data_IF_314124744664
#
_entry.id   IF_314124744664
#
_cell.length_a   1.000
_cell.length_b   1.000
_cell.length_c   1.000
_cell.angle_alpha   90.00
_cell.angle_beta   90.00
_cell.angle_gamma   90.00
#
_symmetry.space_group_name_H-M   'P 1'
#
loop_
_entity.id
_entity.type
_entity.pdbx_description
1 polymer ?
#
# COMPACT_ATOMS: atom_id res chain seq x y z
N UNK A 1 -16.38 -8.24 -1.79
CA UNK A 1 -14.98 -9.01 -2.42
C UNK A 1 -14.62 -9.90 -0.59
N UNK A 2 -13.90 -10.82 -1.49
CA UNK A 2 -13.25 -11.39 -0.34
C UNK A 2 -11.72 -11.07 0.12
N UNK A 3 -11.10 -11.03 1.69
CA UNK A 3 -10.08 -11.15 1.91
C UNK A 3 -9.04 -12.37 1.54
N UNK A 4 -7.90 -11.80 1.51
CA UNK A 4 -6.80 -13.08 0.57
C UNK A 4 -5.57 -12.84 1.27
N UNK A 5 -4.47 -13.62 0.84
CA UNK A 5 -2.74 -12.86 0.96
C UNK A 5 -2.43 -13.54 -0.50
N UNK A 6 -1.36 -12.91 -0.48
CA UNK A 6 -0.72 -12.41 -1.83
C UNK A 6 0.74 -12.16 -1.31
N UNK A 7 1.41 -12.16 -2.47
CA UNK A 7 2.97 -11.58 -2.21
C UNK A 7 3.13 -10.50 -3.41
N UNK A 8 3.73 -9.50 -2.73
CA UNK A 8 4.12 -8.18 -2.96
C UNK A 8 5.06 -8.12 -4.31
N UNK A 9 4.71 -7.81 -5.64
CA UNK A 9 6.28 -7.66 -6.75
C UNK A 9 6.96 -6.51 -6.58
N UNK A 10 6.20 -5.78 -6.76
CA UNK A 10 6.23 -4.35 -6.65
C UNK A 10 5.79 -2.70 -5.89
N UNK A 11 7.09 -2.21 -5.67
CA UNK A 11 5.92 -0.98 -4.95
C UNK A 11 5.98 0.20 -5.96
N UNK A 12 5.13 0.84 -6.38
CA UNK A 12 4.87 1.45 -7.60
C UNK A 12 5.05 3.35 -6.65
N UNK A 13 4.61 3.72 -5.99
CA UNK A 13 4.86 5.16 -5.00
C UNK A 13 4.73 4.75 -3.75
N UNK A 14 4.20 5.93 -2.95
CA UNK A 14 4.07 5.63 -1.60
C UNK A 14 2.57 5.27 -0.83
N UNK A 15 1.63 4.86 -1.86
CA UNK A 15 0.32 4.71 -1.88
C UNK A 15 -0.10 3.45 -2.51
N UNK A 16 0.76 3.11 -3.81
CA UNK A 16 0.52 2.07 -4.76
C UNK A 16 1.59 1.13 -4.83
N UNK A 17 1.34 -0.29 -4.98
CA UNK A 17 2.04 -1.25 -5.24
C UNK A 17 0.92 -2.55 -5.97
N UNK A 18 2.07 -3.42 -6.50
CA UNK A 18 1.58 -4.59 -7.46
C UNK A 18 1.79 -5.79 -6.58
N UNK A 19 0.93 -6.79 -6.05
CA UNK A 19 0.43 -7.94 -5.68
C UNK A 19 0.25 -9.12 -6.54
N UNK A 20 1.08 -9.85 -7.63
CA UNK A 20 0.58 -10.98 -7.98
C UNK A 20 0.39 -10.07 -9.21
N UNK A 21 -0.77 -10.19 -10.15
CA UNK A 21 -1.27 -9.48 -11.43
C UNK A 21 -2.25 -8.48 -11.08
N UNK A 22 -2.53 -8.18 -10.08
CA UNK A 22 -3.06 -6.67 -9.14
C UNK A 22 -2.21 -5.80 -8.69
N UNK A 23 -2.48 -4.46 -9.04
CA UNK A 23 -2.57 -3.15 -8.63
C UNK A 23 -2.91 -2.99 -7.26
N UNK A 24 -2.95 -2.35 -6.19
CA UNK A 24 -3.50 -2.49 -4.81
C UNK A 24 -3.07 -0.80 -4.86
N UNK A 25 -4.16 0.09 -4.21
CA UNK A 25 -4.22 1.30 -3.68
C UNK A 25 -4.43 0.96 -2.26
N UNK A 26 -3.65 1.58 -1.23
CA UNK A 26 -4.03 1.80 -0.10
C UNK A 26 -4.72 2.51 0.13
N UNK A 27 -6.05 2.08 1.11
CA UNK A 27 -7.88 2.50 1.11
C UNK A 27 -7.03 3.31 2.44
N UNK A 28 -7.95 4.96 2.13
CA UNK A 28 -8.37 6.13 3.13
C UNK A 28 -6.69 6.84 3.48
N UNK A 29 -5.70 6.35 2.43
CA UNK A 29 -4.85 7.44 3.03
C UNK A 29 -4.55 7.70 1.37
N UNK A 30 -3.48 9.12 1.29
CA UNK A 30 -2.54 9.75 0.49
C UNK A 30 -1.39 9.76 1.23
N UNK A 31 -0.43 9.19 -0.10
CA UNK A 31 1.33 9.96 -0.18
C UNK A 31 1.45 11.18 -0.93
N UNK A 32 2.33 11.86 -0.29
CA UNK A 32 2.55 13.22 -1.49
C UNK A 32 3.26 12.40 -2.82
N UNK A 33 3.10 13.37 -3.72
CA UNK A 33 3.31 13.38 -5.24
C UNK A 33 4.92 12.50 -5.02
N UNK A 34 5.01 11.22 -5.89
CA UNK A 34 5.88 10.64 -5.88
C UNK A 34 7.08 11.30 -6.68
N UNK A 35 6.89 13.03 -7.39
CA UNK A 35 8.05 13.34 -7.87
C UNK A 35 8.06 14.27 -7.18
N UNK A 36 8.06 14.44 -5.84
CA UNK A 36 8.53 15.26 -4.70
C UNK A 36 9.37 14.86 -3.94
N UNK A 37 10.04 15.04 -3.44
CA UNK A 37 11.44 14.71 -2.51
C UNK A 37 10.87 13.70 -1.36
N UNK A 38 9.22 14.41 -0.98
CA UNK A 38 8.63 13.67 0.19
C UNK A 38 7.47 12.31 -0.08
N UNK A 39 7.34 12.60 -1.69
CA UNK A 39 6.92 11.01 -2.55
C UNK A 39 7.90 9.97 -2.45
N UNK A 40 9.13 10.58 -2.68
CA UNK A 40 10.55 8.96 -3.18
C UNK A 40 10.51 9.05 -1.59
N UNK A 41 10.71 9.37 -0.18
CA UNK A 41 10.76 9.08 0.70
C UNK A 41 9.69 8.22 1.21
N UNK A 42 8.42 8.50 0.59
CA UNK A 42 6.89 7.68 0.54
C UNK A 42 7.31 6.14 0.83
N UNK A 43 7.71 6.43 -1.07
CA UNK A 43 7.95 5.01 -1.60
C UNK A 43 8.73 4.19 -1.33
N UNK A 44 9.82 4.53 -0.93
CA UNK A 44 10.78 3.45 -0.08
C UNK A 44 10.35 3.30 1.38
N UNK A 45 10.14 4.11 2.26
CA UNK A 45 9.32 3.59 3.12
C UNK A 45 8.48 2.38 3.00
N UNK A 46 7.37 2.55 2.04
CA UNK A 46 6.36 1.63 1.22
C UNK A 46 7.26 0.21 1.22
N UNK A 47 8.35 -0.03 0.66
CA UNK A 47 9.00 -1.12 0.05
C UNK A 47 10.13 -1.28 1.27
N UNK A 48 10.51 -0.84 2.42
CA UNK A 48 10.89 -1.23 3.09
C UNK A 48 9.90 -2.24 4.28
N UNK A 49 8.71 -1.45 3.96
CA UNK A 49 7.67 -2.25 4.90
C UNK A 49 6.86 -3.62 4.15
N UNK A 50 6.83 -3.62 2.86
CA UNK A 50 6.07 -4.82 1.82
C UNK A 50 6.80 -5.57 1.22
N UNK A 51 7.84 -4.30 0.46
CA UNK A 51 8.18 -4.96 -0.85
C UNK A 51 8.65 -6.67 -1.13
N UNK A 52 8.51 -7.83 -1.82
CA UNK A 52 9.04 -8.54 -1.77
C UNK A 52 8.51 -9.44 -0.39
N UNK A 53 7.58 -8.90 -0.04
CA UNK A 53 6.68 -10.02 1.34
C UNK A 53 5.54 -9.99 0.87
N UNK A 54 4.95 -11.20 1.72
CA UNK A 54 3.53 -11.47 1.67
C UNK A 54 2.80 -10.62 2.82
N UNK A 55 1.20 -10.36 2.03
CA UNK A 55 0.43 -9.48 2.86
C UNK A 55 -1.16 -10.13 3.02
N UNK A 56 -1.77 -9.29 3.80
CA UNK A 56 -3.06 -10.09 3.82
C UNK A 56 -3.67 -8.39 3.29
N UNK A 57 -5.00 -8.73 2.45
CA UNK A 57 -5.30 -7.79 1.60
C UNK A 57 -6.61 -7.59 1.98
N UNK A 58 -7.45 -6.67 2.39
CA UNK A 58 -8.82 -7.01 2.55
C UNK A 58 -9.37 -5.31 1.76
N UNK A 59 -10.00 -5.94 0.12
CA UNK A 59 -10.46 -4.78 -0.82
C UNK A 59 -11.88 -4.20 -0.11
N UNK A 60 -11.97 -2.46 -0.19
CA UNK A 60 -12.96 -2.22 -0.35
C UNK A 60 -13.56 -1.40 -1.07
N UNK A 61 -12.94 -1.27 -2.14
CA UNK A 61 -13.69 -0.79 -3.61
C UNK A 61 -12.71 -0.74 -4.82
N UNK A 62 -13.43 -0.95 -5.71
CA UNK A 62 -12.40 -0.96 -6.98
C UNK A 62 -12.11 0.43 -7.90
N UNK A 63 -11.24 1.48 -7.82
CA UNK A 63 -11.38 2.54 -8.26
C UNK A 63 -11.29 2.89 -9.98
N UNK A 64 -11.45 4.20 -9.78
CA UNK A 64 -11.75 4.06 -11.74
C UNK A 64 -10.92 3.83 -13.00
N UNK A 65 -9.63 3.47 -12.07
CA UNK A 65 -8.57 2.69 -13.24
C UNK A 65 -8.00 1.41 -12.66
N UNK A 66 -9.24 1.22 -12.36
CA UNK A 66 -9.06 -0.85 -12.03
C UNK A 66 -8.53 -0.92 -11.16
N UNK A 67 -7.79 -0.41 -10.34
CA UNK A 67 -7.06 -0.75 -9.16
C UNK A 67 -7.63 -1.08 -7.47
N UNK A 68 -7.47 -1.82 -7.01
CA UNK A 68 -8.05 -2.86 -5.91
C UNK A 68 -7.54 -1.60 -4.45
N UNK A 69 -8.71 -1.03 -3.65
CA UNK A 69 -8.47 -0.17 -2.80
C UNK A 69 -8.45 -0.74 -1.85
N UNK A 70 -7.75 -0.64 -0.85
CA UNK A 70 -7.91 -2.19 0.16
C UNK A 70 -6.88 -1.70 1.17
N UNK A 71 -7.27 -2.33 2.47
CA UNK A 71 -6.67 -2.31 3.93
C UNK A 71 -5.86 -3.19 3.78
N UNK A 72 -4.22 -3.17 4.02
CA UNK A 72 -3.31 -3.79 3.88
C UNK A 72 -2.51 -4.43 5.22
N UNK A 73 -2.47 -5.84 5.57
CA UNK A 73 -1.26 -5.90 6.31
C UNK A 73 -0.27 -6.75 6.38
N UNK A 74 1.08 -6.73 6.63
CA UNK A 74 2.04 -7.49 6.61
C UNK A 74 1.66 -8.94 7.30
N UNK A 75 1.77 -9.91 6.79
CA UNK A 75 1.49 -11.02 7.27
C UNK A 75 2.21 -11.79 8.37
N UNK A 76 3.50 -11.19 8.83
CA UNK A 76 4.57 -11.66 9.56
C UNK A 76 4.20 -11.26 10.85
N UNK A 77 3.72 -10.27 11.13
CA UNK A 77 3.00 -9.63 12.21
C UNK A 77 2.32 -8.86 12.27
N UNK A 78 1.03 -9.27 11.29
CA UNK A 78 0.07 -8.32 11.41
C UNK A 78 0.02 -6.84 11.67
N UNK A 79 1.26 -6.26 11.32
CA UNK A 79 1.68 -4.62 10.73
C UNK A 79 0.49 -3.93 10.00
N UNK A 80 -0.26 -3.12 10.53
CA UNK A 80 -1.33 -2.74 9.24
C UNK A 80 -0.37 -1.40 8.77
N UNK A 81 -0.64 -1.58 7.50
CA UNK A 81 0.42 -0.72 6.51
C UNK A 81 -0.15 0.88 6.33
N UNK A 82 -1.65 0.58 5.90
CA UNK A 82 -2.10 2.03 6.08
C UNK A 82 -1.99 2.50 6.85
N UNK A 83 -1.93 2.61 8.34
CA UNK A 83 -1.36 3.25 9.54
C UNK A 83 0.08 3.72 9.65
N UNK A 84 0.37 2.31 9.73
CA UNK A 84 2.28 2.85 9.81
C UNK A 84 2.40 3.78 8.71
N UNK A 85 1.97 3.87 7.40
CA UNK A 85 2.58 4.86 6.28
C UNK A 85 1.98 6.46 6.81
N UNK A 86 0.78 6.77 7.84
CA UNK A 86 0.58 7.83 8.35
C UNK A 86 1.42 8.05 9.62
N UNK A 87 1.08 7.17 10.53
CA UNK A 87 2.25 7.35 11.40
C UNK A 87 3.61 7.36 11.14
N UNK A 88 3.92 7.33 10.58
CA UNK A 88 5.53 7.37 10.13
C UNK A 88 5.66 9.17 9.29
N UNK A 89 4.76 9.35 9.05
CA UNK A 89 4.63 10.62 8.27
C UNK A 89 4.85 10.52 6.64
N UNK A 90 4.93 9.68 6.56
CA UNK A 90 4.74 9.21 4.67
C UNK A 90 3.67 9.42 4.33
N UNK A 91 2.17 9.39 4.90
CA UNK A 91 1.12 9.72 4.34
C UNK A 91 -0.01 10.46 5.35
N UNK A 92 -1.37 10.77 4.67
CA UNK A 92 -1.99 11.51 5.57
C UNK A 92 -3.43 10.61 5.16
N UNK A 93 -4.25 10.72 6.53
CA UNK A 93 -5.82 9.88 6.24
C UNK A 93 -6.77 11.06 5.19
N UNK A 94 -7.29 10.25 4.22
CA UNK A 94 -8.44 11.08 3.30
C UNK A 94 -9.83 10.88 3.77
#
# INVERSE_FOLDING_TARGET
>A
MNEYSTHVTSVIDGDTFTAATQIIRLANINAPESSTPQGQKATVYLKFLIEQKRVRIKPVAIDVYGRAVSHVWRYLDDLYINQAMVDSGHAVWV
#
